data_IF_550535247438
#
_entry.id   IF_550535247438
#
_cell.length_a   1.000
_cell.length_b   1.000
_cell.length_c   1.000
_cell.angle_alpha   90.00
_cell.angle_beta   90.00
_cell.angle_gamma   90.00
#
_symmetry.space_group_name_H-M   'P 1'
#
loop_
_entity.id
_entity.type
_entity.pdbx_description
1 polymer ?
#
# COMPACT_ATOMS: atom_id res chain seq x y z
N UNK A 1 8.15 -9.89 -15.14
CA UNK A 1 6.92 -9.91 -13.77
C UNK A 1 7.99 -9.29 -12.80
N UNK A 2 7.72 -8.54 -12.39
CA UNK A 2 8.39 -7.55 -11.33
C UNK A 2 7.72 -7.54 -9.80
N UNK A 3 6.48 -8.15 -9.85
CA UNK A 3 5.53 -7.64 -8.68
C UNK A 3 5.65 -9.11 -7.73
N UNK A 4 6.34 -8.88 -7.16
CA UNK A 4 6.36 -9.89 -5.47
C UNK A 4 5.12 -9.77 -4.78
N UNK A 5 4.72 -11.39 -4.52
CA UNK A 5 3.81 -12.26 -3.54
C UNK A 5 3.50 -10.26 -2.35
N UNK A 6 2.27 -10.14 -2.41
CA UNK A 6 2.03 -9.14 -1.35
C UNK A 6 0.95 -9.61 -0.53
N UNK A 7 1.27 -9.69 0.73
CA UNK A 7 0.28 -10.02 1.94
C UNK A 7 -0.06 -8.94 3.04
N UNK A 8 -1.63 -8.96 2.89
CA UNK A 8 -2.33 -8.13 3.49
C UNK A 8 -2.85 -8.51 4.54
N UNK A 9 -3.52 -7.67 5.48
CA UNK A 9 -3.93 -8.09 6.55
C UNK A 9 -5.95 -8.12 6.30
N UNK A 10 -7.03 -9.17 7.25
CA UNK A 10 -7.99 -9.00 6.80
C UNK A 10 -8.52 -7.98 6.73
N UNK A 11 -8.43 -7.11 7.72
CA UNK A 11 -9.28 -6.11 8.04
C UNK A 11 -9.06 -5.18 7.27
N UNK A 12 -7.89 -4.99 6.56
CA UNK A 12 -7.24 -3.94 5.48
C UNK A 12 -7.79 -4.16 4.36
N UNK A 13 -7.99 -5.58 4.20
CA UNK A 13 -8.43 -5.81 2.64
C UNK A 13 -9.75 -5.92 2.78
N UNK A 14 -11.11 -6.09 3.77
CA UNK A 14 -12.30 -5.61 3.88
C UNK A 14 -12.52 -3.94 4.18
N UNK A 15 -12.13 -3.33 4.19
CA UNK A 15 -11.53 -1.91 4.09
C UNK A 15 -11.76 -1.04 2.82
N UNK A 16 -10.68 -1.83 2.14
CA UNK A 16 -10.18 -1.41 1.21
C UNK A 16 -11.42 -1.53 0.16
N UNK A 17 -11.87 -3.03 0.34
CA UNK A 17 -13.04 -3.69 -0.36
C UNK A 17 -14.29 -2.95 -0.25
N UNK A 18 -14.37 -2.12 0.52
CA UNK A 18 -15.83 -1.46 0.76
C UNK A 18 -15.57 0.26 0.61
N UNK A 19 -13.97 0.43 0.36
CA UNK A 19 -13.80 1.79 -0.49
C UNK A 19 -13.98 2.09 -1.53
N UNK A 20 -13.28 0.97 -2.42
CA UNK A 20 -13.61 0.48 -3.90
C UNK A 20 -14.99 0.35 -4.43
N UNK A 21 -16.02 0.07 -2.86
CA UNK A 21 -17.60 0.03 -3.84
C UNK A 21 -18.45 1.51 -3.84
N UNK A 22 -17.80 2.44 -3.27
CA UNK A 22 -17.89 3.64 -3.21
C UNK A 22 -17.84 4.41 -4.66
N UNK A 23 -19.11 5.08 -4.79
CA UNK A 23 -19.35 5.88 -6.30
C UNK A 23 -17.65 6.86 -6.37
N UNK A 24 -17.43 7.74 -5.82
CA UNK A 24 -16.49 8.08 -5.94
C UNK A 24 -14.97 7.34 -6.50
N UNK A 25 -14.93 6.10 -6.08
CA UNK A 25 -13.58 5.46 -6.61
C UNK A 25 -14.03 4.32 -7.59
N UNK A 26 -15.46 3.75 -7.41
CA UNK A 26 -15.90 2.57 -8.28
C UNK A 26 -15.63 2.96 -9.81
N UNK A 27 -15.55 2.16 -10.76
CA UNK A 27 -15.08 2.09 -12.30
C UNK A 27 -13.63 3.07 -12.56
N UNK A 28 -13.21 3.80 -11.60
CA UNK A 28 -11.52 4.32 -12.07
C UNK A 28 -10.71 2.90 -11.84
N UNK A 29 -9.76 2.98 -12.95
CA UNK A 29 -8.46 2.01 -13.40
C UNK A 29 -7.66 1.59 -11.56
N UNK A 30 -7.37 3.11 -10.66
CA UNK A 30 -6.58 2.34 -10.06
C UNK A 30 -7.55 1.71 -9.18
N UNK A 31 -8.57 1.60 -8.91
CA UNK A 31 -10.08 0.73 -8.42
C UNK A 31 -9.37 -0.60 -8.42
N UNK A 32 -9.67 -0.79 -10.30
CA UNK A 32 -9.36 -2.27 -10.53
C UNK A 32 -8.30 -3.00 -10.46
N UNK A 33 -7.03 -1.72 -10.32
CA UNK A 33 -5.57 -2.80 -10.15
C UNK A 33 -5.57 -2.86 -8.97
N UNK A 34 -6.03 -2.04 -7.84
CA UNK A 34 -6.24 -2.87 -6.36
C UNK A 34 -6.82 -4.08 -6.46
N UNK A 35 -7.76 -3.97 -6.98
CA UNK A 35 -9.20 -5.10 -6.50
C UNK A 35 -8.28 -6.60 -7.21
N UNK A 36 -7.57 -6.57 -8.25
CA UNK A 36 -6.71 -7.11 -8.43
C UNK A 36 -5.19 -7.56 -8.04
N UNK A 37 -4.84 -6.57 -7.23
CA UNK A 37 -3.69 -6.56 -5.82
C UNK A 37 -4.73 -7.96 -4.47
N UNK A 38 -5.98 -7.48 -4.38
CA UNK A 38 -6.49 -7.70 -3.43
C UNK A 38 -6.61 -9.71 -3.73
N UNK A 39 -7.46 -9.79 -5.13
CA UNK A 39 -7.30 -10.93 -5.28
C UNK A 39 -6.01 -11.93 -5.43
N UNK A 40 -5.16 -11.31 -5.69
CA UNK A 40 -3.81 -12.32 -5.88
C UNK A 40 -2.99 -12.09 -4.48
N UNK A 41 -3.47 -11.30 -3.49
CA UNK A 41 -2.42 -11.24 -1.66
C UNK A 41 -2.67 -12.62 -0.84
N UNK A 42 -2.15 -12.93 -0.39
CA UNK A 42 -1.87 -13.79 1.03
C UNK A 42 -2.40 -13.10 2.22
N UNK A 43 -3.63 -13.42 2.62
CA UNK A 43 -4.21 -12.72 3.42
C UNK A 43 -4.14 -13.56 4.72
N UNK A 44 -3.81 -12.68 5.88
CA UNK A 44 -3.58 -13.36 7.37
C UNK A 44 -4.09 -12.03 8.26
N UNK A 45 -4.88 -12.53 9.78
CA UNK A 45 -5.21 -11.72 10.71
C UNK A 45 -4.07 -11.01 10.91
N UNK A 46 -4.70 -9.68 11.69
CA UNK A 46 -3.61 -8.37 12.05
C UNK A 46 -2.58 -8.94 13.02
N UNK A 47 -2.97 -10.17 14.00
CA UNK A 47 -2.20 -10.54 14.71
C UNK A 47 -0.94 -11.32 14.31
N UNK A 48 -1.11 -11.90 12.60
CA UNK A 48 -0.27 -12.84 12.13
C UNK A 48 0.49 -12.10 11.16
N UNK A 49 0.16 -10.45 11.09
CA UNK A 49 0.70 -9.76 10.20
C UNK A 49 2.60 -9.85 10.36
N UNK A 50 3.36 -10.17 9.10
CA UNK A 50 4.98 -10.12 9.22
C UNK A 50 5.33 -8.65 9.45
N UNK A 51 6.60 -8.45 10.75
CA UNK A 51 6.39 -6.79 10.73
C UNK A 51 7.35 -6.33 9.80
N UNK A 52 7.46 -6.59 8.57
CA UNK A 52 8.55 -6.14 7.55
C UNK A 52 7.37 -6.04 6.51
N UNK A 53 6.41 -6.16 6.53
CA UNK A 53 5.69 -5.61 5.21
C UNK A 53 4.37 -4.37 5.44
N UNK A 54 4.23 -3.70 4.63
CA UNK A 54 4.07 -2.37 4.88
C UNK A 54 2.32 -2.91 4.56
N UNK A 55 1.30 -1.95 5.69
CA UNK A 55 -0.18 -2.29 6.02
C UNK A 55 -0.35 -0.91 6.21
N UNK A 56 -2.06 -0.70 6.03
CA UNK A 56 -2.56 0.66 6.02
C UNK A 56 -1.93 1.19 7.62
N UNK A 57 -1.79 2.58 7.41
CA UNK A 57 -1.61 3.26 8.36
C UNK A 57 -0.15 2.93 8.91
N UNK A 58 0.76 1.88 8.01
CA UNK A 58 2.26 2.05 8.33
C UNK A 58 3.51 3.23 8.18
N UNK A 59 3.90 3.36 8.41
CA UNK A 59 4.80 4.98 7.88
C UNK A 59 6.41 3.68 7.80
N UNK A 60 6.26 4.28 6.22
CA UNK A 60 7.50 3.20 5.43
C UNK A 60 8.35 4.68 4.64
N UNK A 61 10.15 4.00 4.74
CA UNK A 61 10.81 4.86 4.11
C UNK A 61 10.87 3.93 2.56
N UNK A 62 10.88 4.44 1.54
CA UNK A 62 10.95 4.11 0.34
C UNK A 62 12.03 4.85 -0.52
N UNK A 63 12.53 3.77 -1.87
CA UNK A 63 13.15 5.08 -2.96
C UNK A 63 12.28 4.89 -4.18
N UNK A 64 12.13 5.50 -4.83
CA UNK A 64 11.71 5.81 -5.70
C UNK A 64 12.77 5.43 -7.04
N UNK A 65 12.84 4.31 -7.87
CA UNK A 65 13.80 4.13 -8.69
C UNK A 65 13.93 4.44 -10.25
N UNK A 66 12.64 5.47 -9.87
CA UNK A 66 12.88 6.07 -11.55
C UNK A 66 13.75 7.37 -11.14
N UNK A 67 13.63 7.99 -10.42
CA UNK A 67 14.29 9.57 -10.20
C UNK A 67 15.23 9.49 -8.95
N UNK A 68 15.53 8.19 -8.17
CA UNK A 68 16.60 7.88 -6.79
C UNK A 68 15.74 8.60 -5.89
N UNK A 69 15.03 9.18 -5.66
CA UNK A 69 14.45 10.11 -4.22
C UNK A 69 13.93 8.56 -3.34
N UNK A 70 14.83 9.34 -1.79
CA UNK A 70 13.92 8.67 -0.58
C UNK A 70 12.94 9.12 -0.40
N UNK A 71 11.88 8.79 0.07
CA UNK A 71 10.91 9.46 1.11
C UNK A 71 10.73 8.95 2.11
N UNK A 72 9.90 9.13 3.01
CA UNK A 72 9.38 8.47 4.46
C UNK A 72 7.93 9.19 4.47
N UNK A 73 6.90 8.07 4.16
CA UNK A 73 4.98 8.47 4.28
C UNK A 73 4.49 7.64 5.09
N UNK A 74 3.07 7.65 5.54
CA UNK A 74 2.64 6.97 6.25
C UNK A 74 1.53 6.75 5.24
N UNK A 75 1.28 5.42 5.20
CA UNK A 75 0.04 5.12 3.74
C UNK A 75 -1.49 5.06 4.78
N UNK A 76 -2.69 5.82 4.07
CA UNK A 76 -3.74 6.53 4.61
C UNK A 76 -4.71 6.19 3.77
N UNK A 77 -6.21 6.07 4.39
CA UNK A 77 -7.12 5.83 3.71
C UNK A 77 -7.31 7.22 2.77
N UNK A 78 -8.04 7.73 1.97
CA UNK A 78 -8.17 9.16 1.37
C UNK A 78 -8.56 9.84 2.34
N UNK A 79 -9.55 10.02 2.97
CA UNK A 79 -10.61 10.21 4.20
C UNK A 79 -9.50 10.57 5.20
N UNK A 80 -8.34 10.06 5.66
CA UNK A 80 -7.33 10.65 6.56
C UNK A 80 -6.48 10.89 6.36
N UNK A 81 -6.30 11.60 5.06
CA UNK A 81 -5.19 12.32 4.41
C UNK A 81 -5.43 13.89 4.85
N UNK A 82 -4.86 14.56 5.29
CA UNK A 82 -3.96 15.39 6.11
C UNK A 82 -3.07 16.10 5.61
N UNK A 83 -2.12 15.77 5.19
CA UNK A 83 -0.45 16.70 4.86
C UNK A 83 0.12 15.24 3.56
N UNK A 84 0.04 16.28 2.59
CA UNK A 84 0.75 15.29 1.53
C UNK A 84 2.29 15.24 1.38
N UNK A 85 2.62 15.98 2.57
CA UNK A 85 4.24 16.11 2.41
C UNK A 85 4.80 14.65 3.50
N UNK A 86 4.01 14.25 4.25
CA UNK A 86 4.15 13.16 5.01
C UNK A 86 3.54 12.01 4.63
N UNK A 87 2.00 11.95 4.12
CA UNK A 87 1.10 10.77 4.04
C UNK A 87 1.01 10.75 2.88
N UNK A 88 0.41 9.58 2.12
CA UNK A 88 0.32 9.07 0.80
C UNK A 88 -1.46 7.89 0.95
N UNK A 89 -2.21 8.51 0.03
CA UNK A 89 -3.37 8.07 0.19
C UNK A 89 -3.16 6.59 -0.50
N UNK A 90 -3.84 5.34 -0.26
CA UNK A 90 -3.52 4.33 -1.18
C UNK A 90 -4.46 4.19 -2.25
N UNK A 91 -5.38 4.86 -2.54
CA UNK A 91 -5.49 5.87 -3.99
C UNK A 91 -4.87 6.25 -5.20
N UNK A 92 -3.74 6.94 -4.34
CA UNK A 92 -2.67 7.00 -4.84
C UNK A 92 -1.91 5.93 -5.78
N UNK A 93 -0.96 6.23 -7.16
CA UNK A 93 -0.39 5.16 -7.27
C UNK A 93 1.00 4.66 -6.71
N UNK A 94 1.35 5.70 -6.06
CA UNK A 94 2.74 5.15 -5.56
C UNK A 94 2.15 4.27 -4.16
N UNK A 95 0.75 4.92 -2.97
CA UNK A 95 0.25 4.07 -2.21
C UNK A 95 -0.34 3.00 -2.62
N UNK A 96 -0.57 2.82 -4.03
CA UNK A 96 -1.20 1.26 -4.00
C UNK A 96 -0.02 0.51 -4.28
N UNK A 97 0.91 0.86 -4.44
CA UNK A 97 2.40 0.17 -5.08
C UNK A 97 2.89 -0.36 -3.64
N UNK A 98 2.87 0.25 -2.51
CA UNK A 98 3.51 0.27 -1.46
C UNK A 98 2.75 -1.07 -0.89
N UNK A 99 1.20 -0.99 -0.63
CA UNK A 99 0.24 -1.73 -0.05
C UNK A 99 0.81 -3.12 0.02
N UNK A 100 1.46 -3.99 0.90
CA UNK A 100 1.78 -5.32 1.19
C UNK A 100 3.43 -5.34 0.88
N UNK A 101 4.16 -4.50 0.21
CA UNK A 101 5.62 -4.71 0.02
C UNK A 101 6.11 -5.12 1.05
N UNK A 102 6.95 -6.04 1.04
CA UNK A 102 7.87 -6.35 2.00
C UNK A 102 9.37 -5.64 1.73
N UNK A 103 9.80 -5.02 3.29
CA UNK A 103 10.88 -4.67 3.07
C UNK A 103 12.17 -5.05 2.93
N UNK A 104 13.21 -4.90 1.62
CA UNK A 104 13.83 -5.34 1.32
C UNK A 104 13.32 -5.74 -0.60
N UNK A 105 12.06 -5.80 -0.82
CA UNK A 105 11.57 -6.03 -1.67
C UNK A 105 11.46 -4.61 -2.96
N UNK A 106 11.45 -4.92 -4.12
CA UNK A 106 11.00 -3.63 -5.25
C UNK A 106 10.00 -4.15 -6.16
N UNK A 107 9.36 -3.20 -6.67
CA UNK A 107 8.13 -3.14 -6.77
C UNK A 107 7.79 -2.35 -8.61
N UNK A 108 7.62 -3.05 -9.93
CA UNK A 108 7.99 -2.10 -10.64
C UNK A 108 5.79 -2.69 -11.44
N UNK A 109 5.16 -1.81 -11.39
CA UNK A 109 3.91 -1.69 -11.57
C UNK A 109 3.42 -0.92 -12.71
N UNK A 110 3.08 -1.09 -13.81
CA UNK A 110 2.29 -0.55 -14.92
C UNK A 110 1.05 -0.15 -14.59
N UNK A 111 0.47 0.83 -14.39
CA UNK A 111 -1.28 1.24 -14.17
C UNK A 111 -1.93 1.49 -15.46
N UNK A 112 -2.67 1.92 -15.68
CA UNK A 112 -3.73 1.64 -16.63
C UNK A 112 -3.22 3.25 -16.72
N UNK A 113 -3.23 3.70 -18.28
CA UNK A 113 -3.56 5.11 -18.87
C UNK A 113 -1.49 5.56 -18.47
N UNK A 114 -0.91 4.44 -18.51
CA UNK A 114 0.75 4.53 -18.64
C UNK A 114 1.67 5.22 -17.84
N UNK A 115 0.89 5.07 -16.66
CA UNK A 115 1.44 5.73 -15.47
C UNK A 115 2.21 4.32 -14.75
N UNK A 116 3.81 4.43 -14.50
CA UNK A 116 4.83 3.28 -14.10
C UNK A 116 4.95 3.70 -12.76
N UNK A 117 4.85 2.89 -11.94
CA UNK A 117 5.53 2.91 -10.29
C UNK A 117 6.18 1.85 -10.42
N UNK A 118 8.17 2.16 -10.14
CA UNK A 118 9.45 1.65 -9.93
C UNK A 118 9.85 1.94 -7.96
N UNK A 119 9.25 1.12 -7.20
CA UNK A 119 9.29 1.35 -5.81
C UNK A 119 10.83 0.35 -4.92
N UNK A 120 11.25 0.48 -4.12
CA UNK A 120 12.40 -0.20 -3.00
C UNK A 120 11.63 -0.11 -1.83
N UNK A 121 11.24 -0.84 -0.84
CA UNK A 121 10.91 -1.08 0.24
C UNK A 121 12.55 -1.20 1.08
N UNK A 122 12.87 0.39 2.09
CA UNK A 122 13.99 0.46 2.34
C UNK A 122 13.83 -0.12 4.06
N UNK A 123 12.96 0.53 4.39
CA UNK A 123 12.60 0.02 6.06
C UNK A 123 11.26 0.82 6.68
N UNK A 124 10.83 -0.09 7.60
CA UNK A 124 9.36 0.67 8.21
C UNK A 124 9.51 0.86 9.00
N UNK A 125 9.36 2.44 9.31
CA UNK A 125 9.41 2.55 10.54
C UNK A 125 8.54 2.84 11.68
N UNK A 126 7.45 2.14 11.29
CA UNK A 126 6.05 2.22 12.10
C UNK A 126 5.19 1.02 11.14
N UNK A 127 4.82 0.32 11.89
CA UNK A 127 3.67 -0.57 11.31
C UNK A 127 2.81 -0.92 12.69
N UNK A 128 1.61 -0.55 12.40
CA UNK A 128 -0.07 -0.80 13.81
C UNK A 128 0.16 -2.15 13.94
N UNK A 129 0.44 -3.18 13.24
CA UNK A 129 0.50 -4.46 13.61
C UNK A 129 1.58 -4.69 14.77
N UNK A 130 2.61 -4.61 14.59
CA UNK A 130 4.00 -4.63 14.84
C UNK A 130 3.73 -3.92 16.68
N UNK A 131 3.07 -2.61 16.29
CA UNK A 131 3.01 -2.24 17.52
C UNK A 131 1.74 -2.46 18.38
N UNK A 132 0.96 -3.49 18.09
CA UNK A 132 -0.43 -3.82 19.08
C UNK A 132 -1.74 -3.20 18.49
N UNK A 133 -1.68 -2.19 17.49
CA UNK A 133 -2.66 -1.41 17.42
C UNK A 133 -3.23 -2.10 16.22
N UNK A 134 -4.03 -3.10 16.70
CA UNK A 134 -4.34 -3.88 15.16
C UNK A 134 -5.93 -2.98 15.11
N UNK A 135 -6.43 -2.66 15.40
CA UNK A 135 -7.72 -1.73 15.13
C UNK A 135 -7.28 -0.74 14.73
N UNK A 136 -6.49 -0.11 14.43
CA UNK A 136 -6.13 1.28 13.88
C UNK A 136 -6.28 1.47 12.04
#
# INVERSE_FOLDING_TARGET
MSRPTIIINDLDAERIDILLEQPAYAGLPIADALNAELDRAQMCSPEEMPHDVVTMNSRVKFRNLSDGEVRVRTLVYPAKMTDSNTQLSVMAPVGAALLGLRVGDSIHWELPGGVATHLEGLELEYQPEAAGDYLL
#
